data_IF_715064546222
#
_entry.id   IF_715064546222
#
_cell.length_a   1.000
_cell.length_b   1.000
_cell.length_c   1.000
_cell.angle_alpha   90.00
_cell.angle_beta   90.00
_cell.angle_gamma   90.00
#
_symmetry.space_group_name_H-M   'P 1'
#
loop_
_entity.id
_entity.type
_entity.pdbx_description
1 polymer ?
#
# COMPACT_ATOMS: atom_id res chain seq x y z
N UNK A 1 6.16 -3.57 -9.90
CA UNK A 1 5.79 -4.25 -9.81
C UNK A 1 6.31 -4.70 -8.31
N UNK A 2 7.42 -4.67 -8.17
CA UNK A 2 8.08 -5.26 -6.71
C UNK A 2 7.22 -4.34 -5.66
N UNK A 3 6.59 -3.73 -5.57
CA UNK A 3 6.13 -2.79 -4.75
C UNK A 3 4.64 -3.89 -4.05
N UNK A 4 4.18 -3.53 -4.94
CA UNK A 4 2.75 -3.93 -5.14
C UNK A 4 3.00 -5.98 -4.83
N UNK A 5 3.76 -6.67 -5.27
CA UNK A 5 4.30 -8.00 -4.05
C UNK A 5 4.34 -7.81 -3.19
N UNK A 6 5.11 -6.98 -2.58
CA UNK A 6 5.49 -6.66 -1.19
C UNK A 6 4.31 -6.25 -0.01
N UNK A 7 3.61 -5.19 -1.19
CA UNK A 7 1.78 -5.32 -0.34
C UNK A 7 1.04 -5.99 -0.27
N UNK A 8 0.54 -7.24 -1.66
CA UNK A 8 0.04 -8.37 -1.36
C UNK A 8 0.83 -9.53 -0.31
N UNK A 9 2.34 -9.37 -0.16
CA UNK A 9 2.69 -10.39 1.51
C UNK A 9 2.17 -9.91 2.30
N UNK A 10 1.85 -8.65 2.41
CA UNK A 10 2.05 -7.36 4.32
C UNK A 10 0.39 -8.08 4.30
N UNK A 11 -0.73 -8.48 3.35
CA UNK A 11 -1.96 -8.46 3.02
C UNK A 11 -2.27 -9.67 3.46
N UNK A 12 -1.36 -10.63 3.04
CA UNK A 12 -1.83 -12.09 2.93
C UNK A 12 -2.63 -12.88 4.26
N UNK A 13 -2.02 -12.14 5.45
CA UNK A 13 -2.41 -12.68 6.42
C UNK A 13 -3.69 -11.70 6.91
N UNK A 14 -4.02 -11.04 6.70
CA UNK A 14 -5.40 -10.39 6.44
C UNK A 14 -4.94 -9.02 7.98
N UNK A 15 -4.03 -8.69 8.26
CA UNK A 15 -3.68 -8.11 8.96
C UNK A 15 -4.93 -6.94 9.47
N UNK A 16 -4.93 -6.46 10.61
CA UNK A 16 -5.73 -4.92 11.36
C UNK A 16 -4.96 -4.24 10.78
N UNK A 17 -3.91 -3.78 11.09
CA UNK A 17 -3.04 -2.49 10.79
C UNK A 17 -2.17 -3.05 10.11
N UNK A 18 -1.82 -2.34 9.02
CA UNK A 18 -0.57 -1.86 7.62
C UNK A 18 0.55 -0.94 8.23
N UNK A 19 1.54 -1.58 7.88
CA UNK A 19 2.85 0.00 8.28
C UNK A 19 3.73 -0.37 6.95
N UNK A 20 3.51 0.89 6.51
CA UNK A 20 4.60 1.03 5.64
C UNK A 20 5.55 2.13 5.43
N UNK A 21 6.79 1.84 5.15
CA UNK A 21 7.90 3.11 5.20
C UNK A 21 8.36 2.93 4.04
N UNK A 22 8.05 4.34 4.01
CA UNK A 22 8.58 4.67 2.35
C UNK A 22 7.84 3.88 1.06
N UNK A 23 6.96 3.60 1.12
CA UNK A 23 6.04 2.74 0.07
C UNK A 23 6.05 3.39 -1.25
N UNK A 24 6.40 4.37 -1.59
CA UNK A 24 6.20 5.12 -2.89
C UNK A 24 7.89 5.18 -3.31
N UNK A 25 9.12 5.04 -2.34
CA UNK A 25 10.32 5.44 -2.69
C UNK A 25 10.53 4.50 -4.36
N UNK A 26 11.25 5.00 -5.03
CA UNK A 26 11.76 5.19 -6.70
C UNK A 26 10.89 4.64 -7.25
N UNK A 27 9.96 5.23 -7.41
CA UNK A 27 8.03 5.33 -8.10
C UNK A 27 8.43 7.04 -8.70
N UNK A 28 8.34 6.23 -10.54
CA UNK A 28 7.95 7.90 -10.81
C UNK A 28 6.25 8.39 -10.61
N UNK A 29 5.99 9.73 -10.33
CA UNK A 29 5.18 10.55 -10.59
C UNK A 29 3.34 9.32 -10.68
N UNK A 30 3.58 8.81 -11.93
CA UNK A 30 2.38 8.40 -11.99
C UNK A 30 2.21 7.29 -11.83
N UNK A 31 3.70 6.71 -11.38
CA UNK A 31 3.43 4.66 -10.42
C UNK A 31 3.21 5.22 -9.28
N UNK A 32 3.15 6.50 -8.49
CA UNK A 32 3.31 7.03 -7.25
C UNK A 32 2.00 7.17 -7.32
N UNK A 33 1.25 7.85 -8.20
CA UNK A 33 -0.18 8.26 -7.60
C UNK A 33 -0.78 6.67 -7.95
N UNK A 34 -0.63 6.11 -8.53
CA UNK A 34 -1.55 4.68 -8.57
C UNK A 34 -1.35 3.72 -7.57
N UNK A 35 -0.26 4.02 -6.94
CA UNK A 35 -0.18 3.37 -5.79
C UNK A 35 -1.01 3.59 -4.75
N UNK A 36 -0.40 4.95 -4.56
CA UNK A 36 -0.94 5.57 -3.00
C UNK A 36 -2.60 5.70 -3.74
N UNK A 37 -3.66 5.45 -5.01
CA UNK A 37 -5.04 4.56 -4.85
C UNK A 37 -5.24 3.39 -4.61
N UNK A 38 -4.16 2.50 -4.59
CA UNK A 38 -4.59 1.56 -3.94
C UNK A 38 -4.32 1.41 -2.82
N UNK A 39 -3.81 1.87 -2.25
CA UNK A 39 -3.70 1.66 -0.52
C UNK A 39 -4.62 2.79 0.01
N UNK A 40 -5.37 3.70 -0.96
CA UNK A 40 -6.36 4.37 -1.00
C UNK A 40 -8.24 3.47 -0.76
N UNK A 41 -8.01 2.88 -1.85
CA UNK A 41 -8.72 1.54 -2.17
C UNK A 41 -9.25 0.85 -1.07
N UNK A 42 -7.58 -0.14 -0.36
CA UNK A 42 -7.84 -0.65 0.79
C UNK A 42 -7.97 -0.19 1.80
N UNK A 43 -7.77 1.16 2.30
CA UNK A 43 -8.08 2.12 3.52
C UNK A 43 -10.10 2.06 3.36
N UNK A 44 -10.46 2.62 2.28
CA UNK A 44 -11.74 2.84 2.46
C UNK A 44 -12.97 1.67 1.80
N UNK A 45 -12.34 0.94 0.88
CA UNK A 45 -13.27 0.23 0.81
C UNK A 45 -13.24 -1.91 1.79
N UNK A 46 -12.18 -1.68 2.18
CA UNK A 46 -12.02 -2.94 3.05
C UNK A 46 -11.61 -2.44 4.16
N UNK A 47 -11.60 -1.09 4.70
CA UNK A 47 -11.70 -0.83 6.01
C UNK A 47 -10.54 -0.88 6.78
N UNK A 48 -9.19 -1.25 5.96
CA UNK A 48 -8.21 -1.40 6.76
C UNK A 48 -7.45 0.29 6.94
N UNK A 49 -6.95 -0.39 8.52
CA UNK A 49 -5.71 0.95 8.93
C UNK A 49 -4.27 0.68 8.40
N UNK A 50 -3.87 1.86 7.32
CA UNK A 50 -2.52 1.97 6.86
C UNK A 50 -1.89 2.64 7.83
N UNK A 51 -0.93 3.01 7.79
CA UNK A 51 0.24 4.06 8.59
C UNK A 51 1.34 4.02 7.72
N UNK A 52 1.90 5.24 7.26
CA UNK A 52 2.77 5.18 6.11
C UNK A 52 3.65 6.57 6.55
N UNK A 53 5.19 6.11 6.72
CA UNK A 53 6.59 6.94 7.41
C UNK A 53 6.71 7.31 5.86
#
# INVERSE_FOLDING_TARGET
MQKRTLLLSALVTNPKITVLDEPTANLDVKSRLDFMNILKDLSVKYQKTIIIT
#
